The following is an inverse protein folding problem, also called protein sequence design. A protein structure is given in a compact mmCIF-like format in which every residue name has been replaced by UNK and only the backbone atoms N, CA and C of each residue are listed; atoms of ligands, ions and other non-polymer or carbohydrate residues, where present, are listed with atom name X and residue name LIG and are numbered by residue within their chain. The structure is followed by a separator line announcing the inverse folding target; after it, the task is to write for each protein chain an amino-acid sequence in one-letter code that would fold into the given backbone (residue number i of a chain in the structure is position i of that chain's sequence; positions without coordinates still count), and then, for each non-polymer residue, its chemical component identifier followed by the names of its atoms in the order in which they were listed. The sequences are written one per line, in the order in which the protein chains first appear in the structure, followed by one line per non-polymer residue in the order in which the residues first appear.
data_IF_562434144918
#
_entry.id   IF_562434144918
#
_cell.length_a   1.000
_cell.length_b   1.000
_cell.length_c   1.000
_cell.angle_alpha   90.00
_cell.angle_beta   90.00
_cell.angle_gamma   90.00
#
_symmetry.space_group_name_H-M   'P 1'
#
loop_
_entity.id
_entity.type
_entity.pdbx_description
1 polymer ?
#
# COMPACT_ATOMS: atom_id res chain seq x y z
N UNK A 1 37.33 -16.04 -7.24
CA UNK A 1 37.63 -14.71 -8.50
C UNK A 1 36.13 -13.89 -8.36
N UNK A 2 36.97 -12.27 -8.10
CA UNK A 2 35.94 -11.12 -7.89
C UNK A 2 35.00 -11.28 -7.03
N UNK A 3 35.08 -10.88 -5.88
CA UNK A 3 33.71 -10.29 -5.34
C UNK A 3 34.20 -8.76 -5.84
N UNK A 4 33.18 -8.47 -6.65
CA UNK A 4 32.61 -6.74 -7.15
C UNK A 4 32.57 -5.81 -6.00
N UNK A 5 33.76 -4.86 -5.50
CA UNK A 5 33.47 -3.78 -4.72
C UNK A 5 32.62 -3.04 -5.17
N UNK A 6 30.98 -3.38 -4.59
CA UNK A 6 29.99 -2.74 -4.98
C UNK A 6 28.91 -2.97 -4.71
N UNK A 7 28.75 -4.77 -4.72
CA UNK A 7 27.14 -5.28 -4.12
C UNK A 7 27.47 -5.82 -2.85
N UNK A 8 26.19 -4.56 -1.94
CA UNK A 8 26.14 -5.22 -0.93
C UNK A 8 24.76 -6.04 -0.62
N UNK A 9 24.64 -7.29 -0.63
CA UNK A 9 23.64 -8.36 -0.11
C UNK A 9 23.15 -7.98 1.06
N UNK A 10 21.89 -7.98 1.54
CA UNK A 10 21.06 -7.59 2.73
C UNK A 10 19.63 -8.64 2.71
N UNK A 11 19.38 -8.98 3.96
CA UNK A 11 18.33 -9.48 4.24
C UNK A 11 17.23 -8.18 4.91
N UNK A 12 16.14 -8.61 4.02
CA UNK A 12 14.92 -7.48 4.88
C UNK A 12 14.13 -8.64 5.27
N UNK A 13 13.66 -8.41 6.76
CA UNK A 13 12.75 -9.09 7.33
C UNK A 13 10.99 -8.32 7.54
N UNK A 14 10.27 -8.59 6.68
CA UNK A 14 9.04 -7.67 6.82
C UNK A 14 8.21 -7.70 7.94
N UNK A 15 7.51 -6.72 8.30
CA UNK A 15 6.78 -6.90 9.99
C UNK A 15 5.87 -8.14 9.68
N UNK A 16 4.88 -8.60 11.00
CA UNK A 16 4.14 -9.31 11.29
C UNK A 16 2.91 -8.60 10.40
N UNK A 17 1.89 -9.13 9.99
CA UNK A 17 0.56 -9.03 9.15
C UNK A 17 -0.31 -9.53 10.08
N UNK A 18 -1.55 -8.99 10.62
CA UNK A 18 -2.68 -9.61 11.26
C UNK A 18 -3.61 -8.99 10.78
N UNK A 19 -4.53 -9.85 9.94
CA UNK A 19 -5.69 -9.63 9.16
C UNK A 19 -6.61 -10.24 9.81
N UNK A 20 -8.14 -9.49 10.28
CA UNK A 20 -9.71 -10.03 10.80
C UNK A 20 -10.53 -9.50 9.75
N UNK A 21 -11.14 -11.06 8.96
CA UNK A 21 -11.80 -10.47 7.81
C UNK A 21 -13.19 -11.12 8.08
N UNK A 22 -14.39 -10.66 7.81
CA UNK A 22 -15.88 -10.81 8.32
C UNK A 22 -16.90 -10.22 6.80
N UNK A 23 -17.56 -11.24 6.83
CA UNK A 23 -18.03 -11.84 5.68
C UNK A 23 -19.77 -12.24 6.04
N UNK A 24 -20.61 -11.26 5.22
CA UNK A 24 -22.11 -11.96 6.34
C UNK A 24 -22.71 -11.75 4.41
N UNK A 25 -23.65 -12.82 3.96
CA UNK A 25 -24.63 -12.85 2.94
C UNK A 25 -25.59 -12.67 3.08
N UNK A 26 -26.59 -11.81 2.17
CA UNK A 26 -27.83 -11.59 2.69
C UNK A 26 -28.27 -12.27 1.73
N UNK A 27 -29.28 -13.58 1.79
CA UNK A 27 -29.83 -14.45 0.86
C UNK A 27 -29.20 -15.03 -0.14
N UNK A 28 -29.41 -14.66 -1.28
CA UNK A 28 -28.38 -15.47 -2.43
C UNK A 28 -27.85 -14.32 -3.48
N UNK A 29 -28.29 -12.70 -3.16
CA UNK A 29 -28.00 -11.50 -4.63
C UNK A 29 -26.96 -10.73 -3.56
N UNK A 30 -26.89 -10.83 -2.04
CA UNK A 30 -25.69 -9.71 -1.51
C UNK A 30 -24.99 -10.72 -0.68
N UNK A 31 -23.98 -10.31 -0.98
CA UNK A 31 -22.66 -10.26 0.02
C UNK A 31 -22.31 -9.38 0.65
N UNK A 32 -21.88 -9.16 2.23
CA UNK A 32 -20.59 -8.00 2.26
C UNK A 32 -19.67 -8.44 3.17
N UNK A 33 -18.41 -7.31 3.26
CA UNK A 33 -17.04 -7.85 3.28
C UNK A 33 -16.53 -6.57 4.20
N UNK A 34 -16.03 -7.26 5.47
CA UNK A 34 -15.59 -6.48 6.03
C UNK A 34 -14.42 -6.40 6.50
N UNK A 35 -12.76 -5.57 6.60
CA UNK A 35 -11.98 -6.58 6.67
C UNK A 35 -10.68 -5.44 7.03
N UNK A 36 -9.92 -6.19 8.35
CA UNK A 36 -9.23 -4.98 9.15
C UNK A 36 -8.00 -5.69 9.28
N UNK A 37 -7.14 -4.82 8.65
CA UNK A 37 -5.04 -5.72 8.51
C UNK A 37 -4.52 -4.66 9.94
N UNK A 38 -3.54 -5.28 10.69
CA UNK A 38 -2.67 -4.38 11.19
C UNK A 38 -1.39 -4.79 11.10
N UNK A 39 -0.28 -3.79 10.46
CA UNK A 39 0.97 -4.04 10.42
C UNK A 39 1.97 -3.27 11.27
N UNK A 40 3.22 -4.00 11.84
CA UNK A 40 3.51 -3.05 12.79
C UNK A 40 5.48 -2.65 12.07
N UNK A 41 5.49 -1.66 10.72
CA UNK A 41 6.56 -1.72 10.48
C UNK A 41 7.72 -1.26 10.90
N UNK A 42 7.31 -0.66 11.94
CA UNK A 42 8.81 -0.45 13.21
C UNK A 42 9.25 -1.27 13.25
N UNK A 43 8.74 -2.74 13.05
CA UNK A 43 9.38 -3.96 13.57
C UNK A 43 10.12 -4.34 12.53
N UNK A 44 10.52 -3.93 11.25
CA UNK A 44 10.93 -4.37 10.34
C UNK A 44 12.82 -4.44 10.67
N UNK A 45 13.47 -5.36 10.06
CA UNK A 45 15.10 -5.76 10.37
C UNK A 45 15.70 -6.09 9.09
N UNK A 46 17.04 -5.47 9.10
CA UNK A 46 17.98 -5.51 8.20
C UNK A 46 18.78 -5.79 8.17
N UNK A 47 19.36 -7.11 8.11
CA UNK A 47 20.54 -7.90 7.75
C UNK A 47 21.89 -7.76 6.86
N UNK A 48 22.88 -7.66 7.06
CA UNK A 48 24.24 -8.23 6.25
C UNK A 48 23.86 -9.70 6.23
N UNK A 49 24.13 -10.05 4.73
CA UNK A 49 24.58 -11.44 3.87
C UNK A 49 24.68 -12.60 5.02
N UNK A 50 26.06 -12.05 5.75
CA UNK A 50 26.30 -13.01 6.85
C UNK A 50 25.59 -12.97 7.86
N UNK A 51 24.59 -12.36 8.37
CA UNK A 51 23.51 -12.47 9.24
C UNK A 51 23.89 -11.50 10.23
N UNK A 52 24.89 -10.70 10.24
CA UNK A 52 25.07 -9.39 11.12
C UNK A 52 24.04 -8.46 10.90
N UNK A 53 23.48 -7.58 12.33
CA UNK A 53 21.97 -6.89 12.06
C UNK A 53 22.75 -5.43 11.76
N UNK A 54 21.93 -4.83 10.83
CA UNK A 54 22.45 -3.42 10.18
C UNK A 54 21.89 -2.50 11.50
N UNK A 55 22.60 -2.42 12.62
CA UNK A 55 21.95 -1.58 13.56
C UNK A 55 21.56 -0.65 13.15
N UNK A 56 21.92 0.59 12.51
CA UNK A 56 21.84 1.90 12.25
C UNK A 56 20.27 2.03 11.41
N UNK A 57 20.51 0.87 10.77
CA UNK A 57 19.02 0.87 9.64
C UNK A 57 18.07 0.47 10.13
N UNK A 58 17.97 -0.53 10.92
CA UNK A 58 17.35 -1.06 11.99
C UNK A 58 16.67 0.06 12.70
N UNK A 59 17.87 0.84 13.98
CA UNK A 59 16.99 1.36 14.13
C UNK A 59 16.25 2.74 13.92
N UNK A 60 16.82 2.94 12.56
CA UNK A 60 16.19 3.97 11.63
C UNK A 60 14.76 3.38 11.18
N UNK A 61 14.47 2.60 11.01
CA UNK A 61 13.40 1.94 10.56
C UNK A 61 12.25 1.98 11.89
N UNK A 62 13.04 1.45 13.47
CA UNK A 62 11.78 1.62 13.94
C UNK A 62 11.37 3.15 14.66
N UNK A 63 12.16 3.96 14.20
CA UNK A 63 12.07 5.69 14.57
C UNK A 63 11.05 6.33 13.83
N UNK A 64 11.83 5.97 12.66
CA UNK A 64 10.65 6.18 10.97
C UNK A 64 9.36 5.78 10.59
N UNK A 65 9.55 4.27 10.90
CA UNK A 65 8.10 3.72 10.90
C UNK A 65 7.32 3.34 11.84
N UNK A 66 6.09 3.30 11.89
CA UNK A 66 5.08 2.88 12.93
C UNK A 66 3.74 1.77 12.18
N UNK A 67 2.80 1.49 13.60
CA UNK A 67 1.80 0.47 12.81
C UNK A 67 0.59 1.52 11.42
N UNK A 68 0.83 0.17 11.01
CA UNK A 68 -0.35 0.35 9.58
C UNK A 68 -1.28 -0.01 9.95
N UNK A 69 -2.65 0.67 9.92
CA UNK A 69 -3.77 0.03 10.01
C UNK A 69 -4.53 0.27 8.54
N UNK A 70 -4.94 -0.61 7.73
CA UNK A 70 -5.53 -1.08 6.63
C UNK A 70 -7.27 -1.49 7.07
N UNK A 71 -8.32 -0.39 6.47
CA UNK A 71 -9.40 -1.06 6.83
C UNK A 71 -10.29 -0.86 5.26
N UNK A 72 -10.85 -2.08 5.09
CA UNK A 72 -11.42 -2.72 3.65
C UNK A 72 -13.07 -3.00 4.18
N UNK A 73 -13.76 -2.37 3.27
CA UNK A 73 -14.99 -2.58 3.17
C UNK A 73 -15.66 -2.68 1.59
N UNK A 74 -16.38 -3.84 1.27
CA UNK A 74 -16.82 -4.12 0.44
C UNK A 74 -18.59 -4.47 0.61
N UNK A 75 -18.96 -4.62 -1.20
CA UNK A 75 -20.43 -5.09 -0.81
C UNK A 75 -20.12 -5.60 -2.73
N UNK A 76 -20.91 -6.67 -2.65
CA UNK A 76 -21.19 -7.13 -3.81
C UNK A 76 -22.68 -7.64 -3.74
N UNK A 77 -23.81 -7.36 -5.00
CA UNK A 77 -25.37 -7.12 -5.43
C UNK A 77 -25.07 -7.46 -6.85
N UNK A 78 -26.00 -8.75 -6.50
CA UNK A 78 -26.60 -9.82 -7.80
C UNK A 78 -27.71 -9.27 -8.29
N UNK A 79 -27.60 -8.38 -8.48
CA UNK A 79 -29.38 -7.95 -9.46
C UNK A 79 -30.06 -9.05 -10.12
N UNK A 80 -29.32 -9.74 -11.23
CA UNK A 80 -30.15 -10.57 -12.04
C UNK A 80 -28.49 -11.95 -11.50
N UNK A 81 -29.15 -13.21 -11.97
CA UNK A 81 -27.60 -14.09 -12.54
C UNK A 81 -26.78 -13.93 -13.05
N UNK A 82 -27.44 -12.95 -14.30
CA UNK A 82 -26.43 -12.23 -15.26
C UNK A 82 -25.62 -10.89 -15.07
N UNK A 83 -25.80 -10.17 -13.74
CA UNK A 83 -25.30 -8.99 -13.30
C UNK A 83 -24.49 -9.21 -11.91
N UNK A 84 -23.97 -8.50 -11.61
CA UNK A 84 -23.24 -8.21 -10.50
C UNK A 84 -22.61 -6.95 -10.46
N UNK A 85 -22.64 -6.35 -9.58
CA UNK A 85 -22.60 -4.69 -9.04
C UNK A 85 -21.41 -4.76 -7.75
N UNK A 86 -20.24 -4.80 -7.58
CA UNK A 86 -19.44 -4.38 -6.87
C UNK A 86 -18.88 -3.00 -6.26
N UNK A 87 -19.21 -2.90 -5.19
CA UNK A 87 -18.10 -1.62 -4.71
C UNK A 87 -17.31 -1.78 -3.53
N UNK A 88 -16.54 -0.84 -3.37
CA UNK A 88 -15.94 -1.17 -2.22
C UNK A 88 -14.97 0.28 -1.61
N UNK A 89 -14.28 -0.34 -0.38
CA UNK A 89 -13.44 0.94 0.29
C UNK A 89 -12.44 0.65 0.77
N UNK A 90 -11.17 1.40 0.80
CA UNK A 90 -9.83 0.52 1.27
C UNK A 90 -9.41 1.71 1.61
N UNK A 91 -9.09 2.11 2.61
CA UNK A 91 -8.08 3.21 3.71
C UNK A 91 -7.09 2.66 4.53
N UNK A 92 -5.97 3.17 4.38
CA UNK A 92 -5.05 2.74 4.64
C UNK A 92 -4.04 4.37 5.10
N UNK A 93 -3.97 3.56 6.66
CA UNK A 93 -2.93 4.55 7.27
C UNK A 93 -1.86 5.12 6.91
N UNK A 94 -0.85 6.14 7.44
CA UNK A 94 0.57 6.57 7.00
C UNK A 94 1.35 4.87 7.74
N UNK A 95 2.58 4.72 6.80
CA UNK A 95 3.43 3.88 7.44
C UNK A 95 4.63 4.73 7.93
N UNK A 96 5.01 6.15 7.89
CA UNK A 96 6.09 6.35 8.28
C UNK A 96 5.50 7.57 9.29
N UNK A 97 6.27 7.78 10.81
CA UNK A 97 5.93 8.75 11.70
C UNK A 97 6.58 10.55 10.40
N UNK A 98 5.47 11.35 12.15
CA UNK A 98 5.32 12.73 11.28
C UNK A 98 6.96 13.40 11.40
N UNK A 99 7.73 12.71 12.45
CA UNK A 99 9.53 12.98 12.15
C UNK A 99 10.07 12.19 11.45
N UNK A 100 9.48 11.34 10.40
CA UNK A 100 10.54 10.89 9.80
C UNK A 100 10.89 11.56 8.65
N UNK A 101 12.82 11.40 8.45
CA UNK A 101 13.70 12.62 7.48
C UNK A 101 14.45 11.78 7.14
N UNK A 102 14.94 12.44 5.61
CA UNK A 102 15.92 11.65 5.03
C UNK A 102 17.03 12.18 5.35
N UNK A 103 17.92 11.27 6.23
CA UNK A 103 19.21 12.29 6.22
C UNK A 103 20.05 11.48 5.64
N UNK A 104 20.97 12.96 5.10
CA UNK A 104 22.02 12.36 4.52
C UNK A 104 23.25 12.55 5.29
N UNK A 105 24.79 11.12 4.71
CA UNK A 105 25.51 11.45 5.93
C UNK A 105 26.72 12.52 5.09
N UNK A 106 27.36 13.05 6.33
CA UNK A 106 28.37 13.79 5.97
C UNK A 106 29.62 13.24 4.69
N UNK A 107 29.79 13.45 3.89
CA UNK A 107 30.62 13.37 2.65
C UNK A 107 29.89 12.41 1.79
N UNK A 108 28.58 12.40 1.79
CA UNK A 108 27.65 11.31 0.69
C UNK A 108 27.81 11.90 -0.54
N UNK A 109 28.00 11.32 -2.00
CA UNK A 109 28.20 11.60 -3.42
C UNK A 109 26.83 12.10 -3.90
N UNK A 110 25.77 11.56 -2.93
CA UNK A 110 24.24 11.48 -3.57
C UNK A 110 24.08 13.24 -3.38
N UNK A 111 23.31 13.92 -4.85
CA UNK A 111 22.37 15.40 -4.73
C UNK A 111 21.13 14.82 -4.64
N UNK A 112 20.36 13.84 -4.17
CA UNK A 112 18.91 13.38 -4.34
C UNK A 112 18.52 14.02 -2.52
N UNK A 113 18.34 15.45 -2.79
CA UNK A 113 18.20 16.07 -1.01
C UNK A 113 16.21 15.39 -0.80
N UNK A 114 15.70 15.38 -2.43
CA UNK A 114 14.37 15.88 -1.90
C UNK A 114 13.66 14.15 -1.53
N UNK A 115 12.61 14.35 -0.78
CA UNK A 115 11.91 13.05 -0.37
C UNK A 115 10.51 13.29 0.24
N UNK A 116 9.61 12.38 0.13
CA UNK A 116 7.67 12.77 0.50
C UNK A 116 7.79 11.81 1.63
N UNK A 117 7.01 11.60 2.69
CA UNK A 117 6.15 11.15 3.74
C UNK A 117 4.86 10.61 2.94
N UNK A 118 5.13 9.50 2.58
CA UNK A 118 3.58 8.87 2.41
C UNK A 118 2.70 9.16 3.59
N UNK A 119 1.40 9.41 2.75
CA UNK A 119 0.70 10.10 4.20
C UNK A 119 -1.27 8.72 3.98
N UNK A 120 -2.39 8.82 4.39
CA UNK A 120 -3.39 8.15 4.09
C UNK A 120 -3.28 8.01 2.73
N UNK A 121 -3.84 6.51 2.36
CA UNK A 121 -4.35 6.52 1.01
C UNK A 121 -5.75 5.99 1.23
N UNK A 122 -6.63 6.47 0.13
CA UNK A 122 -8.00 6.04 0.10
C UNK A 122 -8.38 5.51 -1.42
N UNK A 123 -8.86 4.35 -0.97
CA UNK A 123 -9.03 3.73 -2.29
C UNK A 123 -10.64 3.47 -2.82
N UNK A 124 -11.44 3.76 -3.64
CA UNK A 124 -12.67 3.70 -3.78
C UNK A 124 -13.35 2.61 -5.40
N UNK A 125 -13.25 1.94 -5.14
CA UNK A 125 -13.61 0.66 -6.13
C UNK A 125 -15.25 0.47 -6.46
N UNK A 126 -15.37 0.69 -8.06
CA UNK A 126 -16.85 0.39 -7.97
C UNK A 126 -16.49 -1.03 -9.69
N UNK A 127 -17.73 -1.73 -9.08
CA UNK A 127 -17.65 -2.78 -10.49
C UNK A 127 -18.92 -3.31 -10.84
N UNK A 128 -18.88 -3.53 -12.21
CA UNK A 128 -19.73 -4.57 -12.89
C UNK A 128 -19.49 -5.87 -13.69
N UNK A 129 -20.14 -6.74 -13.53
CA UNK A 129 -19.68 -7.81 -14.03
C UNK A 129 -21.18 -8.29 -14.62
N UNK A 130 -20.94 -8.72 -16.26
CA UNK A 130 -21.98 -9.58 -16.89
C UNK A 130 -21.29 -10.79 -17.15
N UNK A 131 -22.90 -12.24 -16.97
CA UNK A 131 -22.26 -13.27 -17.60
C UNK A 131 -23.34 -13.64 -18.01
N UNK A 132 -22.84 -13.85 -18.81
CA UNK A 132 -23.93 -14.73 -20.01
C UNK A 132 -23.60 -16.67 -20.80
N UNK A 133 -23.99 -17.55 -20.51
CA UNK A 133 -23.85 -18.66 -20.82
C UNK A 133 -22.08 -18.73 -20.96
N UNK A 134 -21.55 -18.50 -21.56
CA UNK A 134 -20.14 -18.89 -21.97
C UNK A 134 -19.23 -17.73 -22.00
N UNK A 135 -19.73 -16.65 -22.34
CA UNK A 135 -18.99 -15.01 -21.95
C UNK A 135 -19.42 -14.66 -20.60
N UNK A 136 -18.22 -14.12 -20.59
CA UNK A 136 -18.56 -12.93 -19.17
C UNK A 136 -17.67 -11.71 -19.42
N UNK A 137 -17.90 -10.71 -19.13
CA UNK A 137 -16.98 -9.79 -19.08
C UNK A 137 -17.07 -8.85 -17.71
N UNK A 138 -16.34 -8.02 -17.24
CA UNK A 138 -15.95 -7.10 -16.22
C UNK A 138 -15.63 -6.07 -16.28
N UNK A 139 -15.54 -4.68 -16.13
CA UNK A 139 -15.47 -3.21 -16.02
C UNK A 139 -15.11 -2.97 -14.62
N UNK A 140 -14.26 -2.70 -14.12
CA UNK A 140 -14.09 -2.15 -12.56
C UNK A 140 -13.34 -0.71 -12.81
N UNK A 141 -13.88 -0.04 -12.27
CA UNK A 141 -13.57 1.46 -11.66
C UNK A 141 -12.87 1.42 -10.77
N UNK A 142 -11.28 2.10 -10.75
CA UNK A 142 -10.93 2.34 -8.66
C UNK A 142 -10.16 3.52 -8.94
N UNK A 143 -10.52 4.40 -8.31
CA UNK A 143 -10.20 5.49 -7.84
C UNK A 143 -9.18 5.73 -6.46
N UNK A 144 -8.09 6.31 -6.77
CA UNK A 144 -7.42 5.88 -5.85
C UNK A 144 -6.97 7.30 -5.23
N UNK A 145 -6.80 8.22 -4.03
CA UNK A 145 -6.34 9.20 -3.39
C UNK A 145 -5.36 8.69 -2.15
N UNK A 146 -4.30 9.52 -2.66
CA UNK A 146 -3.29 9.11 -1.56
C UNK A 146 -2.74 10.79 -1.87
N UNK A 147 -2.71 10.62 -0.41
CA UNK A 147 -1.68 12.53 0.48
C UNK A 147 -0.09 12.13 0.25
N UNK A 148 1.00 13.04 0.16
CA UNK A 148 2.29 13.15 0.44
C UNK A 148 2.60 14.27 1.09
N UNK A 149 3.52 14.60 1.93
CA UNK A 149 4.50 15.71 2.08
C UNK A 149 5.40 15.47 1.72
N UNK A 150 5.51 16.40 0.71
CA UNK A 150 7.10 16.86 -0.06
C UNK A 150 8.06 17.57 0.56
N UNK A 151 9.23 17.31 0.76
CA UNK A 151 10.24 17.90 1.14
C UNK A 151 11.34 18.24 0.00
N UNK A 152 12.32 19.47 -0.53
CA UNK A 152 12.54 19.67 -0.90
C UNK A 152 14.40 19.18 -0.73
N UNK A 153 14.55 19.61 0.37
CA UNK A 153 15.59 19.12 1.69
C UNK A 153 15.25 19.54 3.04
N UNK A 154 16.06 18.54 4.04
CA UNK A 154 16.50 18.21 5.09
C UNK A 154 16.47 19.92 5.37
N UNK A 155 15.15 20.84 6.62
CA UNK A 155 15.32 21.28 6.92
C UNK A 155 14.22 22.23 7.51
N UNK A 156 14.21 22.24 9.12
CA UNK A 156 13.30 22.76 10.26
C UNK A 156 12.56 23.62 10.05
N UNK A 157 13.04 24.60 9.33
CA UNK A 157 12.15 25.77 8.87
C UNK A 157 11.42 26.05 7.34
N UNK A 158 11.92 25.09 6.67
CA UNK A 158 10.95 24.79 5.35
C UNK A 158 9.95 23.98 5.49
N UNK A 159 8.47 24.64 5.27
CA UNK A 159 7.28 23.54 5.89
C UNK A 159 6.74 23.08 4.56
N UNK A 160 6.80 21.55 4.53
CA UNK A 160 6.58 20.48 3.40
C UNK A 160 5.48 21.35 2.79
N UNK A 161 5.42 21.13 1.11
CA UNK A 161 4.66 21.11 0.37
C UNK A 161 3.66 19.29 0.36
N UNK A 162 2.30 20.08 0.22
CA UNK A 162 1.29 19.45 0.47
C UNK A 162 0.57 18.72 -0.64
N UNK A 163 0.88 17.59 -1.35
CA UNK A 163 0.62 17.14 -2.68
C UNK A 163 -0.82 15.94 -1.93
N UNK A 164 -1.59 16.14 -3.15
CA UNK A 164 -2.88 15.15 -3.09
C UNK A 164 -2.90 14.58 -4.61
N UNK A 165 -2.74 13.91 -4.55
CA UNK A 165 -2.48 12.47 -5.94
C UNK A 165 -4.05 11.76 -5.90
N UNK A 166 -4.48 12.25 -7.17
CA UNK A 166 -5.72 11.17 -7.37
C UNK A 166 -5.90 10.71 -8.73
N UNK A 167 -5.88 9.79 -8.50
CA UNK A 167 -5.34 8.49 -9.82
C UNK A 167 -6.40 7.85 -10.14
N UNK A 168 -7.22 7.78 -11.12
CA UNK A 168 -8.23 7.13 -11.82
C UNK A 168 -7.86 5.91 -13.46
N UNK A 169 -8.27 4.92 -12.60
CA UNK A 169 -8.12 3.53 -13.50
C UNK A 169 -9.39 2.59 -13.66
N UNK A 170 -9.45 2.35 -15.37
CA UNK A 170 -10.94 1.17 -15.43
C UNK A 170 -9.96 0.21 -16.00
N UNK A 171 -10.18 -0.95 -15.52
CA UNK A 171 -9.85 -1.60 -15.87
C UNK A 171 -11.00 -2.83 -16.56
N UNK A 172 -10.84 -3.38 -18.11
CA UNK A 172 -11.85 -4.24 -18.75
C UNK A 172 -11.07 -5.23 -18.89
N UNK A 173 -12.08 -6.06 -18.72
CA UNK A 173 -12.35 -8.06 -18.52
C UNK A 173 -13.00 -8.43 -19.87
N UNK A 174 -12.99 -9.43 -20.55
CA UNK A 174 -13.08 -10.50 -21.46
C UNK A 174 -12.78 -11.61 -21.50
N UNK A 175 -13.81 -12.72 -21.13
CA UNK A 175 -13.83 -14.01 -21.69
C UNK A 175 -14.61 -14.40 -21.96
N UNK A 176 -14.16 -16.01 -23.03
CA UNK A 176 -15.20 -17.05 -23.36
C UNK A 176 -14.56 -18.28 -22.96
N UNK A 177 -15.50 -18.97 -21.81
CA UNK A 177 -15.44 -20.00 -21.74
C UNK A 177 -15.87 -21.48 -22.44
N UNK A 178 -15.06 -22.15 -23.15
CA UNK A 178 -15.57 -23.50 -24.22
C UNK A 178 -15.25 -24.20 -23.26
#
# INVERSE_FOLDING_TARGET
GGDMEGETEYRLTTPWKYNLSLGYTIGRNIALGAEYEYSDHSTAKLRYDDGLMMQEETDRIKNDMKGVHTIRAGAEIKLNPNFSFRMGYNHITPSMSKDAYKELSVNTIRTDTEFSNGQTINNYTLGLGYRVNTFYTDMTYLYNTYKEDFFAFDNIYLPATKIVNNNRKILFTIGVRF
#
